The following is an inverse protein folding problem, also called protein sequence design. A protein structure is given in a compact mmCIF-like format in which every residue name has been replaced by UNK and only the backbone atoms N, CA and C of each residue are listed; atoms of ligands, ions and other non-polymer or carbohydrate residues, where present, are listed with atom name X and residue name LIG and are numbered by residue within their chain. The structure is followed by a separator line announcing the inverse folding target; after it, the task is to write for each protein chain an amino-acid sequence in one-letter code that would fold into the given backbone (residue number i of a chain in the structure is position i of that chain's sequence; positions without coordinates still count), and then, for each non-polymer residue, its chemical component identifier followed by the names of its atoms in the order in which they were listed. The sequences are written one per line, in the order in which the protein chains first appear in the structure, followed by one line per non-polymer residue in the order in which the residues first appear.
data_IF_058832928883
#
_entry.id   IF_058832928883
#
_cell.length_a   1.000
_cell.length_b   1.000
_cell.length_c   1.000
_cell.angle_alpha   90.00
_cell.angle_beta   90.00
_cell.angle_gamma   90.00
#
_symmetry.space_group_name_H-M   'P 1'
#
loop_
_entity.id
_entity.type
_entity.pdbx_description
1 polymer ?
#
# COMPACT_ATOMS: atom_id res chain seq x y z
N UNK A 1 -51.12 80.00 46.42
CA UNK A 1 -50.11 79.73 46.80
C UNK A 1 -49.62 77.96 46.31
N UNK A 2 -51.40 77.09 46.56
CA UNK A 2 -50.92 75.92 46.25
C UNK A 2 -51.16 75.11 44.97
N UNK A 3 -51.52 76.50 43.63
CA UNK A 3 -51.76 76.13 42.39
C UNK A 3 -50.07 76.59 41.79
N UNK A 4 -49.29 77.42 42.38
CA UNK A 4 -47.80 77.42 41.92
C UNK A 4 -46.96 76.30 41.86
N UNK A 5 -47.23 75.72 43.22
CA UNK A 5 -46.40 74.55 43.14
C UNK A 5 -46.82 73.38 42.70
N UNK A 6 -47.84 73.22 42.28
CA UNK A 6 -48.38 72.00 41.14
C UNK A 6 -47.56 72.27 40.16
N UNK A 7 -47.82 73.41 39.45
CA UNK A 7 -47.58 73.97 37.75
C UNK A 7 -45.73 73.97 38.11
N UNK A 8 -45.26 74.01 38.78
CA UNK A 8 -43.63 73.72 39.38
C UNK A 8 -43.16 72.47 38.86
N UNK A 9 -43.69 71.15 39.93
CA UNK A 9 -43.38 70.01 39.87
C UNK A 9 -44.20 69.19 38.54
N UNK A 10 -45.10 69.92 37.83
CA UNK A 10 -45.66 69.56 36.43
C UNK A 10 -44.04 70.01 35.47
N UNK A 11 -43.69 71.18 35.29
CA UNK A 11 -42.60 71.43 34.72
C UNK A 11 -41.24 70.96 34.88
N UNK A 12 -40.85 70.92 36.28
CA UNK A 12 -39.87 69.66 36.19
C UNK A 12 -39.70 68.67 36.26
N UNK A 13 -41.05 68.11 36.43
CA UNK A 13 -41.33 66.68 35.18
C UNK A 13 -41.29 66.48 33.42
N UNK A 14 -41.85 67.22 32.92
CA UNK A 14 -41.97 67.55 31.87
C UNK A 14 -40.56 67.81 31.25
N UNK A 15 -39.49 68.95 31.89
CA UNK A 15 -37.99 68.46 31.78
C UNK A 15 -37.39 67.42 31.64
N UNK A 16 -37.87 66.51 32.76
CA UNK A 16 -36.66 65.50 33.23
C UNK A 16 -37.03 64.31 31.91
N UNK A 17 -38.31 64.18 31.71
CA UNK A 17 -38.78 63.64 30.79
C UNK A 17 -38.04 63.38 29.34
N UNK A 18 -38.20 65.08 29.35
CA UNK A 18 -37.53 65.58 27.65
C UNK A 18 -35.72 64.92 27.57
N UNK A 19 -35.07 65.21 29.33
CA UNK A 19 -33.62 65.04 29.24
C UNK A 19 -33.54 63.57 29.37
N UNK A 20 -34.58 62.58 29.10
CA UNK A 20 -34.42 61.17 29.42
C UNK A 20 -34.37 60.69 28.30
N UNK A 21 -35.91 61.39 27.04
CA UNK A 21 -35.90 61.04 25.95
C UNK A 21 -34.50 61.77 25.24
N UNK A 22 -34.11 62.50 25.38
CA UNK A 22 -32.59 63.10 24.44
C UNK A 22 -31.28 61.80 24.85
N UNK A 23 -31.24 61.96 26.06
CA UNK A 23 -30.10 60.58 26.45
C UNK A 23 -30.37 59.33 26.08
N UNK A 24 -32.00 58.97 26.12
CA UNK A 24 -32.45 57.60 25.10
C UNK A 24 -31.69 57.84 23.46
N UNK A 25 -32.27 58.89 23.07
CA UNK A 25 -32.18 59.13 21.52
C UNK A 25 -30.90 59.07 21.21
N UNK A 26 -29.86 59.63 22.13
CA UNK A 26 -28.28 59.76 21.96
C UNK A 26 -28.01 58.08 21.88
N UNK A 27 -28.08 57.36 23.22
CA UNK A 27 -27.51 56.23 23.24
C UNK A 27 -28.09 55.02 22.02
N UNK A 28 -29.28 55.51 21.67
CA UNK A 28 -29.74 54.59 20.38
C UNK A 28 -28.98 54.86 19.21
N UNK A 29 -28.27 56.14 18.78
CA UNK A 29 -28.01 56.57 17.72
C UNK A 29 -26.30 55.78 17.97
N UNK A 30 -26.50 55.92 18.89
CA UNK A 30 -24.61 55.59 19.25
C UNK A 30 -24.52 53.99 18.74
N UNK A 31 -25.53 53.05 19.49
CA UNK A 31 -25.99 51.69 19.13
C UNK A 31 -25.89 51.54 17.87
N UNK A 32 -26.56 52.14 17.10
CA UNK A 32 -26.95 52.36 15.74
C UNK A 32 -25.76 52.50 14.61
N UNK A 33 -24.65 53.06 15.25
CA UNK A 33 -23.29 53.36 14.44
C UNK A 33 -22.41 52.44 14.61
N UNK A 34 -22.88 51.80 16.08
CA UNK A 34 -22.06 50.50 16.46
C UNK A 34 -22.09 49.09 15.62
N UNK A 35 -23.68 49.26 15.35
CA UNK A 35 -24.21 47.53 14.29
C UNK A 35 -23.67 48.21 12.91
N UNK A 36 -23.67 49.02 12.59
CA UNK A 36 -23.18 49.68 10.94
C UNK A 36 -21.78 49.22 10.83
N UNK A 37 -21.17 49.46 12.28
CA UNK A 37 -19.15 49.37 12.11
C UNK A 37 -19.43 47.96 12.42
N UNK A 38 -20.14 47.10 13.22
CA UNK A 38 -20.15 45.40 13.02
C UNK A 38 -20.35 45.14 11.79
N UNK A 39 -21.32 45.48 11.06
CA UNK A 39 -22.14 44.81 9.87
C UNK A 39 -21.39 44.89 8.28
N UNK A 40 -20.58 46.22 8.77
CA UNK A 40 -19.11 46.17 7.63
C UNK A 40 -17.56 45.45 7.87
N UNK A 41 -17.31 45.39 9.15
CA UNK A 41 -16.55 44.75 9.60
C UNK A 41 -16.91 43.19 9.48
N UNK A 42 -18.13 42.97 9.61
CA UNK A 42 -18.46 41.19 9.34
C UNK A 42 -18.17 40.92 7.99
N UNK A 43 -18.66 41.99 6.96
CA UNK A 43 -18.87 41.62 5.32
C UNK A 43 -17.35 41.92 4.75
N UNK A 44 -16.33 42.56 5.53
CA UNK A 44 -15.08 42.59 5.28
C UNK A 44 -14.75 41.27 5.43
N UNK A 45 -14.48 40.43 6.72
CA UNK A 45 -14.43 39.37 7.31
C UNK A 45 -14.68 38.08 6.22
N UNK A 46 -16.06 38.04 6.58
CA UNK A 46 -16.33 36.97 4.99
C UNK A 46 -15.62 37.01 3.90
N UNK A 47 -15.44 38.27 3.24
CA UNK A 47 -15.15 38.68 2.28
C UNK A 47 -13.24 37.96 1.66
N UNK A 48 -12.56 38.09 2.84
CA UNK A 48 -11.20 37.24 3.43
C UNK A 48 -11.34 36.11 3.27
N UNK A 49 -12.56 35.84 4.25
CA UNK A 49 -13.56 34.17 4.28
C UNK A 49 -12.87 33.33 2.94
N UNK A 50 -14.03 34.00 2.31
CA UNK A 50 -14.10 33.08 0.97
C UNK A 50 -12.94 33.20 -0.11
N UNK A 51 -11.73 34.71 -0.38
CA UNK A 51 -11.36 34.35 -0.96
C UNK A 51 -9.80 33.27 -0.20
N UNK A 52 -9.58 33.34 0.93
CA UNK A 52 -8.69 32.40 1.40
C UNK A 52 -9.19 30.73 1.14
N UNK A 53 -10.42 30.66 1.79
CA UNK A 53 -11.03 29.24 1.37
C UNK A 53 -10.93 28.96 -0.37
N UNK A 54 -10.96 30.13 -1.43
CA UNK A 54 -10.85 30.15 -2.92
C UNK A 54 -9.33 29.53 -3.01
N UNK A 55 -8.62 29.93 -2.22
CA UNK A 55 -7.25 30.49 -2.85
C UNK A 55 -6.54 28.56 -1.79
N UNK A 56 -7.14 27.88 -1.08
CA UNK A 56 -6.72 26.70 -0.15
C UNK A 56 -7.61 25.37 -1.47
N UNK A 57 -8.60 25.89 -1.72
CA UNK A 57 -9.23 24.78 -3.08
C UNK A 57 -8.24 24.64 -4.85
N UNK A 58 -7.71 26.36 -4.96
CA UNK A 58 -6.62 26.62 -6.11
C UNK A 58 -5.28 25.27 -5.33
N UNK A 59 -4.76 25.66 -4.12
CA UNK A 59 -3.63 24.85 -3.62
C UNK A 59 -3.82 23.15 -3.52
N UNK A 60 -5.16 22.99 -3.28
CA UNK A 60 -5.09 21.53 -2.90
C UNK A 60 -5.68 21.03 -4.28
N UNK A 61 -6.06 21.46 -5.61
CA UNK A 61 -6.09 21.42 -6.82
C UNK A 61 -4.78 20.89 -7.80
N UNK A 62 -3.70 21.73 -7.06
CA UNK A 62 -2.11 22.17 -7.53
C UNK A 62 -1.46 20.90 -6.78
N UNK A 63 -1.60 21.02 -5.79
CA UNK A 63 -1.00 19.66 -4.75
C UNK A 63 -1.17 18.20 -5.75
N UNK A 64 -2.58 17.71 -5.64
CA UNK A 64 -3.24 16.97 -6.17
C UNK A 64 -2.29 16.27 -7.61
N UNK A 65 -2.39 17.55 -8.07
CA UNK A 65 -1.63 17.26 -9.98
C UNK A 65 -0.23 17.43 -9.99
N UNK A 66 0.34 17.90 -8.73
CA UNK A 66 1.99 17.54 -8.74
C UNK A 66 1.83 16.25 -8.15
N UNK A 67 1.41 15.82 -7.14
CA UNK A 67 1.47 14.48 -7.01
C UNK A 67 1.46 13.40 -7.91
N UNK A 68 0.18 13.45 -9.06
CA UNK A 68 0.10 12.80 -10.03
C UNK A 68 1.28 12.74 -10.83
N UNK A 69 2.03 13.91 -11.56
CA UNK A 69 3.09 13.73 -12.15
C UNK A 69 4.51 13.46 -11.56
N UNK A 70 4.40 13.29 -10.02
CA UNK A 70 5.39 12.27 -9.52
C UNK A 70 5.28 11.34 -9.60
N UNK A 71 4.02 10.90 -9.34
CA UNK A 71 3.98 9.37 -9.79
C UNK A 71 4.20 9.05 -11.05
N UNK A 72 3.95 9.68 -11.77
CA UNK A 72 4.23 9.59 -13.25
C UNK A 72 5.72 9.32 -13.86
N UNK A 73 6.08 10.21 -13.33
CA UNK A 73 8.05 10.70 -13.26
C UNK A 73 8.73 9.21 -12.22
N UNK A 74 7.55 8.21 -11.80
CA UNK A 74 8.31 7.56 -10.85
C UNK A 74 8.38 6.49 -11.24
N UNK A 75 7.06 5.92 -12.17
CA UNK A 75 6.48 5.16 -13.02
C UNK A 75 7.72 4.99 -14.06
N UNK A 76 8.16 6.06 -14.72
CA UNK A 76 9.25 6.29 -16.12
C UNK A 76 10.30 5.57 -15.55
N UNK A 77 10.61 6.00 -13.96
CA UNK A 77 12.33 5.54 -13.46
C UNK A 77 12.40 4.34 -13.41
N UNK A 78 11.24 3.61 -12.78
CA UNK A 78 11.18 2.33 -12.32
C UNK A 78 11.45 1.24 -13.59
N UNK A 79 10.42 1.88 -14.58
CA UNK A 79 10.65 0.84 -16.18
C UNK A 79 12.17 0.95 -16.36
N UNK A 80 12.69 2.43 -16.39
CA UNK A 80 13.93 2.43 -16.93
C UNK A 80 15.05 1.21 -16.55
N UNK A 81 14.81 1.17 -15.02
CA UNK A 81 16.31 0.61 -14.23
C UNK A 81 15.45 -0.76 -14.13
N UNK A 82 14.12 -1.23 -14.28
CA UNK A 82 13.73 -2.81 -15.17
C UNK A 82 14.52 -3.14 -16.18
N UNK A 83 14.48 -2.32 -16.89
CA UNK A 83 14.93 -2.49 -18.60
C UNK A 83 16.38 -2.31 -18.42
N UNK A 84 17.07 -1.99 -17.74
CA UNK A 84 18.40 -1.62 -17.82
C UNK A 84 18.45 -3.36 -17.11
N UNK A 85 17.88 -3.84 -16.35
CA UNK A 85 18.50 -5.12 -15.54
C UNK A 85 17.80 -6.39 -16.12
N UNK A 86 17.02 -6.19 -16.98
CA UNK A 86 16.46 -7.45 -17.64
C UNK A 86 17.40 -8.42 -18.74
N UNK A 87 18.24 -7.79 -19.34
CA UNK A 87 19.22 -8.90 -20.07
C UNK A 87 20.04 -9.47 -19.28
N UNK A 88 20.18 -9.35 -17.55
CA UNK A 88 20.68 -10.19 -17.14
C UNK A 88 19.80 -11.63 -16.21
N UNK A 89 18.73 -11.45 -16.53
CA UNK A 89 17.53 -12.89 -16.24
C UNK A 89 17.78 -13.78 -16.76
N UNK A 90 18.32 -14.02 -18.11
CA UNK A 90 18.67 -15.08 -18.97
C UNK A 90 19.90 -15.74 -18.19
N UNK A 91 20.50 -14.89 -17.61
CA UNK A 91 22.26 -15.48 -17.47
C UNK A 91 22.51 -15.90 -15.96
N UNK A 92 21.71 -14.52 -15.07
CA UNK A 92 21.92 -14.71 -13.74
C UNK A 92 20.42 -14.30 -13.31
N UNK A 93 19.78 -14.88 -13.03
CA UNK A 93 18.26 -14.82 -11.93
C UNK A 93 18.24 -14.49 -11.21
N UNK A 94 19.11 -14.80 -10.03
CA UNK A 94 19.45 -14.60 -8.48
C UNK A 94 19.96 -13.43 -8.66
N UNK A 95 20.63 -12.25 -9.01
CA UNK A 95 21.40 -11.52 -9.48
C UNK A 95 20.22 -10.30 -9.84
N UNK A 96 19.57 -11.19 -10.92
CA UNK A 96 18.61 -10.14 -11.59
C UNK A 96 17.29 -10.01 -10.26
N UNK A 97 16.90 -10.64 -9.72
CA UNK A 97 15.70 -10.66 -8.63
C UNK A 97 16.10 -9.34 -6.97
N UNK A 98 17.24 -10.06 -7.26
CA UNK A 98 17.92 -9.31 -5.98
C UNK A 98 18.03 -7.68 -6.17
N UNK A 99 18.67 -7.72 -7.32
CA UNK A 99 18.48 -5.79 -7.98
C UNK A 99 17.02 -5.45 -8.09
N UNK A 100 16.11 -6.37 -8.75
CA UNK A 100 14.87 -6.12 -8.65
C UNK A 100 14.04 -5.97 -7.35
N UNK A 101 14.59 -6.27 -6.42
CA UNK A 101 13.74 -6.21 -5.23
C UNK A 101 14.43 -4.86 -4.27
N UNK A 102 15.64 -4.58 -4.71
CA UNK A 102 15.99 -3.19 -4.54
C UNK A 102 15.25 -2.14 -4.75
N UNK A 103 14.51 -1.94 -6.52
CA UNK A 103 14.18 -1.54 -7.30
C UNK A 103 12.74 -1.30 -6.18
N UNK A 104 12.21 -2.03 -6.25
CA UNK A 104 10.71 -2.40 -5.69
C UNK A 104 10.95 -1.42 -4.18
N UNK A 105 12.04 -1.79 -3.54
CA UNK A 105 11.78 -1.53 -1.85
C UNK A 105 12.40 -0.05 -1.89
N UNK A 106 12.94 0.33 -3.23
CA UNK A 106 13.39 1.92 -3.09
C UNK A 106 11.92 2.70 -3.60
N UNK A 107 11.42 2.21 -4.40
CA UNK A 107 10.28 2.93 -5.22
C UNK A 107 8.81 2.51 -4.20
N UNK A 108 8.49 1.30 -3.50
CA UNK A 108 7.54 0.98 -2.29
C UNK A 108 7.02 2.06 -1.86
N UNK A 109 7.18 3.40 -1.73
CA UNK A 109 6.51 4.53 -0.97
C UNK A 109 5.76 5.12 -1.77
N UNK A 110 5.93 5.07 -3.49
CA UNK A 110 4.85 5.17 -4.63
C UNK A 110 3.94 4.37 -5.01
N UNK A 111 4.01 3.25 -5.06
CA UNK A 111 3.32 2.00 -5.77
C UNK A 111 2.58 1.33 -4.70
N UNK A 112 3.34 1.50 -3.40
CA UNK A 112 2.66 0.39 -2.59
C UNK A 112 3.66 -1.20 -2.35
N UNK A 113 3.47 -1.68 -1.41
CA UNK A 113 4.58 -2.92 -1.32
C UNK A 113 3.90 -4.22 -2.13
N UNK A 114 4.27 -5.04 -2.94
CA UNK A 114 4.19 -5.92 -3.74
C UNK A 114 3.28 -6.94 -3.04
N UNK A 115 3.10 -8.11 -3.37
CA UNK A 115 2.45 -9.00 -2.47
C UNK A 115 3.79 -9.79 -2.37
N UNK A 116 3.79 -10.40 -0.64
CA UNK A 116 4.66 -10.89 -0.49
C UNK A 116 4.66 -12.36 0.21
N UNK A 117 5.10 -13.10 0.03
CA UNK A 117 4.94 -14.44 0.13
C UNK A 117 5.06 -14.65 1.98
N UNK A 118 5.70 -13.70 2.83
CA UNK A 118 5.45 -13.84 4.21
C UNK A 118 3.97 -13.02 4.70
N UNK A 119 3.35 -12.73 3.54
CA UNK A 119 1.71 -12.01 3.91
C UNK A 119 1.14 -12.91 3.84
N UNK A 120 0.89 -13.75 2.94
CA UNK A 120 0.34 -15.12 2.62
C UNK A 120 0.44 -16.09 3.39
N UNK A 121 1.61 -16.68 4.20
CA UNK A 121 1.47 -17.82 4.91
C UNK A 121 2.27 -17.27 6.49
N UNK A 122 2.11 -18.34 7.37
CA UNK A 122 2.63 -18.63 8.65
C UNK A 122 4.29 -18.77 8.33
N UNK A 123 4.25 -18.35 9.24
CA UNK A 123 6.19 -18.76 10.01
C UNK A 123 6.51 -19.99 9.80
N UNK A 124 5.54 -20.70 10.62
CA UNK A 124 5.62 -22.21 10.59
C UNK A 124 5.16 -22.97 9.32
N UNK A 125 4.89 -22.46 7.91
CA UNK A 125 4.27 -23.04 6.66
C UNK A 125 5.59 -22.43 5.99
N UNK A 126 6.21 -21.02 5.98
CA UNK A 126 7.40 -20.53 5.34
C UNK A 126 8.19 -21.65 6.00
N UNK A 127 8.85 -22.06 6.84
CA UNK A 127 10.18 -22.73 7.58
C UNK A 127 10.01 -24.28 7.02
N UNK A 128 8.44 -24.53 6.78
CA UNK A 128 8.49 -26.03 5.82
C UNK A 128 8.44 -26.44 4.77
N UNK A 129 8.70 -25.09 3.67
CA UNK A 129 8.88 -25.39 2.59
C UNK A 129 10.49 -24.33 2.62
N UNK A 130 10.73 -23.86 3.22
CA UNK A 130 12.31 -23.78 3.35
C UNK A 130 13.18 -25.10 2.90
N UNK A 131 12.69 -26.15 3.80
CA UNK A 131 13.01 -27.26 4.62
C UNK A 131 12.88 -28.45 3.50
N UNK A 132 11.82 -28.08 2.92
CA UNK A 132 11.25 -28.78 1.19
C UNK A 132 12.51 -28.86 0.68
N UNK A 133 12.22 -27.30 0.10
CA UNK A 133 13.47 -26.75 -0.89
C UNK A 133 15.17 -26.81 -0.64
N UNK A 134 15.06 -26.43 0.38
CA UNK A 134 16.66 -27.03 0.94
C UNK A 134 17.29 -28.29 0.65
N UNK A 135 16.24 -29.48 1.23
CA UNK A 135 16.70 -30.86 1.06
C UNK A 135 16.45 -31.09 -0.23
N UNK A 136 15.04 -31.16 -1.11
CA UNK A 136 15.47 -31.51 -2.23
C UNK A 136 16.56 -31.01 -3.42
N UNK A 137 17.02 -30.06 -2.85
CA UNK A 137 18.27 -29.23 -3.94
C UNK A 137 19.60 -28.89 -3.03
N UNK A 138 19.79 -29.65 -2.52
CA UNK A 138 20.89 -29.36 -1.74
C UNK A 138 22.16 -29.81 -2.27
N UNK A 139 23.32 -28.38 -2.36
CA UNK A 139 24.31 -28.30 -2.96
C UNK A 139 23.65 -28.16 -4.68
N UNK A 140 22.55 -27.69 -5.07
CA UNK A 140 21.98 -27.38 -6.16
C UNK A 140 22.29 -25.40 -6.10
N UNK A 141 22.79 -25.08 -6.88
CA UNK A 141 22.47 -23.14 -7.81
C UNK A 141 20.92 -23.14 -7.45
N UNK A 142 20.98 -21.57 -8.07
CA UNK A 142 19.58 -20.72 -7.44
C UNK A 142 18.54 -21.44 -8.06
N UNK A 143 18.43 -22.16 -9.32
CA UNK A 143 17.16 -21.95 -10.16
C UNK A 143 16.16 -23.69 -9.99
N UNK A 144 16.92 -24.63 -9.55
CA UNK A 144 16.70 -25.79 -8.62
C UNK A 144 15.89 -25.24 -8.22
N UNK A 145 16.44 -24.83 -7.04
CA UNK A 145 15.37 -24.30 -5.68
C UNK A 145 14.60 -23.42 -6.23
N UNK A 146 14.21 -22.72 -7.26
CA UNK A 146 12.94 -22.23 -8.04
C UNK A 146 12.11 -23.05 -8.64
N UNK A 147 12.51 -23.72 -9.17
CA UNK A 147 11.65 -24.80 -10.10
C UNK A 147 10.77 -25.75 -8.56
N UNK A 148 11.51 -26.28 -7.44
CA UNK A 148 11.42 -27.02 -6.46
C UNK A 148 9.96 -26.15 -5.81
N UNK A 149 9.89 -24.41 -5.45
CA UNK A 149 9.65 -23.90 -4.89
C UNK A 149 7.99 -23.73 -5.73
N UNK A 150 8.18 -23.07 -7.20
CA UNK A 150 7.28 -23.77 -8.00
C UNK A 150 6.42 -24.64 -7.84
N UNK A 151 6.74 -25.97 -8.12
CA UNK A 151 6.10 -27.26 -7.38
C UNK A 151 5.32 -26.96 -6.68
N UNK A 152 5.72 -26.57 -5.07
CA UNK A 152 4.59 -26.58 -4.21
C UNK A 152 3.92 -25.46 -4.22
N UNK A 153 3.93 -24.29 -4.87
CA UNK A 153 2.89 -23.35 -4.80
C UNK A 153 2.05 -23.64 -5.94
N UNK A 154 2.33 -24.24 -6.75
CA UNK A 154 1.47 -25.07 -8.32
C UNK A 154 0.13 -26.11 -7.22
N UNK A 155 1.25 -26.75 -6.51
CA UNK A 155 0.37 -27.72 -5.66
C UNK A 155 -0.73 -27.12 -4.45
N UNK A 156 -0.28 -25.95 -3.88
CA UNK A 156 -1.34 -25.07 -3.10
C UNK A 156 -2.69 -24.41 -3.91
N UNK A 157 -2.33 -24.38 -5.02
CA UNK A 157 -3.09 -23.61 -6.13
C UNK A 157 -3.81 -24.98 -6.88
N UNK A 158 -3.62 -25.95 -7.00
CA UNK A 158 -4.08 -27.15 -7.71
C UNK A 158 -4.87 -28.11 -6.94
N UNK A 159 -6.71 -28.08 -6.42
CA UNK A 159 -7.37 -28.66 -6.47
C UNK A 159 -7.28 -30.11 -6.02
N UNK A 160 -6.56 -31.26 -6.65
CA UNK A 160 -6.18 -32.43 -6.38
C UNK A 160 -4.77 -32.10 -4.89
N UNK A 161 -4.62 -31.32 -4.53
CA UNK A 161 -3.63 -31.49 -2.90
C UNK A 161 -3.98 -30.61 -2.39
N UNK A 162 -3.98 -31.29 -0.58
CA UNK A 162 -4.21 -29.75 0.20
C UNK A 162 -3.58 -28.75 -0.05
N UNK A 163 -4.62 -27.30 0.59
CA UNK A 163 -3.91 -26.22 0.56
C UNK A 163 -3.39 -25.60 1.51
N UNK A 164 -2.77 -26.61 2.61
CA UNK A 164 -1.85 -26.11 3.56
C UNK A 164 -0.25 -26.87 2.96
N UNK A 165 0.64 -26.01 2.41
CA UNK A 165 1.71 -26.46 2.41
C UNK A 165 2.44 -27.75 3.65
N UNK A 166 2.45 -27.37 4.27
CA UNK A 166 3.04 -28.22 5.50
C UNK A 166 1.95 -29.91 5.34
N UNK A 167 0.67 -29.71 5.10
CA UNK A 167 0.27 -31.07 4.32
C UNK A 167 0.44 -31.88 3.80
N UNK A 168 1.21 -30.73 2.41
CA UNK A 168 1.77 -31.11 0.97
C UNK A 168 3.03 -31.82 1.25
N UNK A 169 3.89 -30.71 1.91
CA UNK A 169 5.38 -31.60 1.67
C UNK A 169 5.12 -33.33 2.84
N UNK A 170 4.42 -32.97 3.96
CA UNK A 170 4.47 -34.30 4.83
C UNK A 170 3.99 -35.31 4.24
N UNK A 171 3.30 -35.08 3.25
CA UNK A 171 2.42 -35.82 2.96
C UNK A 171 3.88 -37.16 2.74
N UNK A 172 2.94 -38.62 2.80
CA UNK A 172 3.72 -39.76 2.59
C UNK A 172 4.68 -39.53 1.05
N UNK A 173 6.13 -39.62 0.76
CA UNK A 173 6.54 -40.15 -0.38
C UNK A 173 6.25 -38.78 -1.66
N UNK A 174 6.08 -37.81 -1.20
CA UNK A 174 6.17 -36.55 -2.16
C UNK A 174 7.47 -35.80 -1.50
N UNK A 175 8.14 -35.46 -1.07
CA UNK A 175 9.04 -34.54 -0.44
C UNK A 175 10.11 -35.06 0.31
N UNK A 176 11.09 -34.83 -0.07
CA UNK A 176 12.25 -34.83 1.35
C UNK A 176 12.20 -33.54 2.19
N UNK A 177 12.36 -33.16 3.61
CA UNK A 177 12.19 -32.07 4.16
C UNK A 177 12.98 -31.81 5.30
N UNK A 178 14.05 -32.85 6.00
CA UNK A 178 14.93 -33.10 6.71
C UNK A 178 16.24 -31.95 7.02
N UNK A 179 16.36 -31.04 5.76
CA UNK A 179 17.23 -30.52 6.32
C UNK A 179 16.81 -29.23 7.00
N UNK A 180 17.68 -28.32 8.59
CA UNK A 180 17.82 -27.22 9.39
C UNK A 180 18.44 -26.17 8.71
N UNK A 181 19.03 -26.41 8.47
CA UNK A 181 19.94 -25.27 7.99
C UNK A 181 19.59 -24.92 6.46
N UNK A 182 19.26 -23.61 6.58
CA UNK A 182 18.93 -22.69 5.18
C UNK A 182 19.19 -21.50 4.83
N UNK A 183 19.44 -21.79 3.28
CA UNK A 183 20.20 -21.06 3.16
C UNK A 183 19.47 -19.76 2.41
N UNK A 184 20.52 -18.72 2.02
CA UNK A 184 19.31 -17.70 1.88
C UNK A 184 18.95 -17.58 0.32
N UNK A 185 19.99 -18.50 -0.87
CA UNK A 185 19.83 -19.16 -1.83
C UNK A 185 18.17 -19.42 -1.82
N UNK A 186 17.73 -20.39 -1.10
CA UNK A 186 16.48 -20.90 -0.93
C UNK A 186 15.64 -20.12 -0.40
N UNK A 187 15.85 -18.86 0.75
CA UNK A 187 14.85 -18.48 1.12
C UNK A 187 14.56 -16.77 -0.34
N UNK A 188 15.40 -16.70 -0.55
CA UNK A 188 15.01 -16.10 -2.24
C UNK A 188 14.49 -16.27 -3.24
N UNK A 189 14.44 -18.19 -3.59
CA UNK A 189 14.30 -19.02 -4.77
C UNK A 189 12.82 -18.93 -4.34
N UNK A 190 12.05 -19.18 -3.08
CA UNK A 190 10.61 -19.08 -2.60
C UNK A 190 10.03 -17.43 -2.99
N UNK A 191 10.76 -16.75 -2.34
CA UNK A 191 10.18 -15.55 -2.84
C UNK A 191 9.80 -14.89 -4.77
N UNK A 192 11.41 -15.67 -4.93
CA UNK A 192 10.83 -15.37 -6.80
C UNK A 192 9.67 -16.31 -7.28
N UNK A 193 9.85 -17.27 -7.02
CA UNK A 193 8.69 -18.06 -7.09
C UNK A 193 7.11 -17.95 -6.93
N UNK A 194 7.22 -16.88 -5.71
CA UNK A 194 6.17 -16.63 -5.64
C UNK A 194 5.65 -15.15 -5.95
N UNK A 195 6.67 -14.16 -6.36
CA UNK A 195 6.62 -12.72 -6.77
C UNK A 195 6.97 -12.81 -7.96
N UNK A 196 7.53 -13.43 -9.11
CA UNK A 196 7.90 -13.21 -10.45
C UNK A 196 7.12 -13.99 -11.54
N UNK A 197 7.57 -15.85 -11.32
CA UNK A 197 7.12 -16.42 -12.40
C UNK A 197 7.48 -18.05 -11.83
N UNK A 198 6.18 -18.23 -12.54
CA UNK A 198 6.19 -20.16 -12.49
C UNK A 198 6.99 -20.39 -13.84
N UNK A 199 8.03 -20.98 -13.18
CA UNK A 199 9.17 -21.03 -14.03
C UNK A 199 9.50 -22.93 -14.45
N UNK A 200 8.33 -23.59 -14.13
CA UNK A 200 7.78 -24.73 -14.08
C UNK A 200 6.32 -25.13 -15.16
N UNK A 201 5.82 -23.92 -15.31
CA UNK A 201 4.63 -23.80 -16.41
C UNK A 201 3.86 -24.65 -16.09
N UNK A 202 3.44 -24.74 -14.80
CA UNK A 202 2.41 -25.31 -13.90
C UNK A 202 2.75 -26.75 -13.60
N UNK A 203 4.04 -27.00 -13.51
CA UNK A 203 4.22 -28.71 -13.07
C UNK A 203 3.84 -28.65 -11.36
N UNK A 204 3.49 -30.19 -11.33
CA UNK A 204 2.75 -30.26 -10.01
C UNK A 204 3.72 -31.37 -9.53
N UNK A 205 4.92 -32.01 -10.39
CA UNK A 205 5.58 -33.51 -9.70
C UNK A 205 7.05 -33.30 -10.19
N UNK A 206 7.70 -33.44 -9.43
CA UNK A 206 9.43 -34.23 -10.21
C UNK A 206 9.93 -34.89 -9.91
N UNK A 207 10.91 -35.90 -10.04
CA UNK A 207 11.85 -36.78 -9.99
C UNK A 207 13.46 -36.71 -10.13
N UNK A 208 14.17 -36.95 -10.08
CA UNK A 208 15.69 -36.85 -9.64
C UNK A 208 16.55 -37.95 -10.33
N UNK A 209 15.72 -39.29 -10.73
CA UNK A 209 15.98 -39.96 -11.72
C UNK A 209 15.34 -39.91 -13.35
N UNK A 210 16.80 -40.32 -14.11
CA UNK A 210 15.80 -40.53 -15.59
C UNK A 210 14.89 -40.98 -15.61
N UNK A 211 13.65 -40.16 -16.35
CA UNK A 211 12.58 -40.33 -15.67
C UNK A 211 11.63 -40.64 -17.25
N UNK A 212 10.56 -41.48 -17.31
CA UNK A 212 9.59 -41.76 -18.41
C UNK A 212 9.33 -40.21 -19.17
N UNK A 213 8.60 -40.72 -20.36
CA UNK A 213 7.83 -39.67 -20.93
C UNK A 213 6.25 -39.36 -20.17
N UNK A 214 6.20 -40.25 -19.66
CA UNK A 214 4.64 -39.96 -18.84
C UNK A 214 5.01 -40.75 -17.29
N UNK A 215 4.72 -40.14 -16.09
CA UNK A 215 4.59 -40.87 -14.75
C UNK A 215 3.34 -40.30 -13.63
N UNK A 216 3.30 -41.74 -13.47
CA UNK A 216 1.56 -41.65 -12.93
C UNK A 216 0.47 -40.56 -13.47
N UNK A 217 0.14 -40.68 -14.92
CA UNK A 217 -0.79 -40.01 -15.65
C UNK A 217 -0.02 -38.48 -15.44
N UNK A 218 0.99 -38.42 -15.39
CA UNK A 218 1.72 -36.92 -16.03
C UNK A 218 2.74 -36.94 -17.06
N UNK A 219 2.57 -36.14 -18.11
CA UNK A 219 3.38 -35.96 -19.09
C UNK A 219 4.52 -35.05 -18.89
N UNK A 220 6.09 -35.60 -18.72
CA UNK A 220 6.96 -34.76 -18.53
C UNK A 220 7.52 -33.63 -19.40
N UNK A 221 7.24 -32.38 -18.87
CA UNK A 221 7.55 -30.51 -19.78
C UNK A 221 9.29 -30.64 -19.85
N UNK A 222 10.53 -30.84 -19.56
CA UNK A 222 11.29 -30.34 -18.97
C UNK A 222 12.23 -30.86 -18.04
N UNK A 223 13.54 -31.37 -18.04
CA UNK A 223 14.76 -31.80 -17.12
C UNK A 223 15.69 -30.63 -16.75
N UNK A 224 15.69 -30.18 -15.30
CA UNK A 224 16.87 -28.68 -14.96
C UNK A 224 18.26 -29.39 -15.15
N UNK A 225 19.04 -28.55 -14.94
CA UNK A 225 20.61 -28.60 -14.46
C UNK A 225 20.66 -29.36 -12.98
N UNK A 226 20.10 -29.90 -12.69
CA UNK A 226 20.09 -30.63 -11.18
C UNK A 226 20.05 -31.94 -11.65
N UNK A 227 19.07 -31.88 -12.54
CA UNK A 227 18.66 -33.90 -13.03
C UNK A 227 17.52 -34.10 -12.66
N UNK A 228 16.46 -32.90 -11.89
CA UNK A 228 15.29 -32.87 -11.40
C UNK A 228 14.20 -33.01 -12.91
N UNK A 229 13.36 -34.44 -13.43
CA UNK A 229 12.41 -33.76 -14.45
C UNK A 229 11.21 -33.84 -13.27
N UNK A 230 10.51 -32.43 -14.21
CA UNK A 230 9.47 -32.19 -14.12
C UNK A 230 8.06 -32.20 -15.06
N UNK A 231 6.77 -32.50 -14.28
CA UNK A 231 5.64 -33.48 -14.71
C UNK A 231 4.43 -32.22 -14.64
N UNK A 232 3.73 -32.43 -15.62
CA UNK A 232 2.15 -31.72 -15.21
C UNK A 232 1.30 -32.71 -15.73
#
# INVERSE_FOLDING_TARGET
MKIEKHNIIQCVGIVLLALIFMIMGYTIKSKQEQIEYLESANTSLQGHYNTVSDTNYSLMYEIDELQTQLIEQKEIEVTKLQNLIEPIRETDKKLWFTLYKEIEEEYSDYFGKADNVYDCFTEEQINMMWKCIETETYQCNFNPKVNVACVILNRIENEQFPLDPIDIITSPNQFAYGRNIITEDTKLALEYAFSIEDTTDGCIAFRSDCSPNEWNGWTKQFTDESGHTFYK
#
